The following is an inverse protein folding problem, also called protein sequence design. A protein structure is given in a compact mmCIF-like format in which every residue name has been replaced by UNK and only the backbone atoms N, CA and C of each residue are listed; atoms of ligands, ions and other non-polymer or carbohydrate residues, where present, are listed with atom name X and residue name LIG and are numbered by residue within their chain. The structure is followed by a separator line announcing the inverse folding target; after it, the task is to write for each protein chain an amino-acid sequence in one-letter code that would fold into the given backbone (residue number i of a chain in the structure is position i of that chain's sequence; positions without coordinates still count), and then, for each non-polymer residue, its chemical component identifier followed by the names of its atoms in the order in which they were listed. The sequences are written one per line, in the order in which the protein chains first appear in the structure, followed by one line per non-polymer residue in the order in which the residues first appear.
data_IF_215863517049
#
_entry.id   IF_215863517049
#
_cell.length_a   1.000
_cell.length_b   1.000
_cell.length_c   1.000
_cell.angle_alpha   90.00
_cell.angle_beta   90.00
_cell.angle_gamma   90.00
#
_symmetry.space_group_name_H-M   'P 1'
#
loop_
_entity.id
_entity.type
_entity.pdbx_description
1 polymer ?
#
# COMPACT_ATOMS: atom_id res chain seq x y z
N UNK A 1 12.69 -1.20 33.27
CA UNK A 1 11.61 -1.85 32.94
C UNK A 1 12.12 -3.29 32.42
N UNK A 2 11.68 -4.37 33.32
CA UNK A 2 11.59 -5.77 33.35
C UNK A 2 11.62 -6.51 31.27
N UNK A 3 12.46 -7.12 31.07
CA UNK A 3 12.24 -7.67 29.74
C UNK A 3 11.27 -8.52 29.79
N UNK A 4 10.75 -9.36 30.29
CA UNK A 4 10.15 -11.01 30.43
C UNK A 4 8.56 -9.93 31.06
N UNK A 5 8.32 -9.11 32.23
CA UNK A 5 7.32 -9.01 32.24
C UNK A 5 6.36 -7.55 30.89
N UNK A 6 7.54 -7.39 30.45
CA UNK A 6 7.20 -6.13 29.47
C UNK A 6 6.99 -7.13 27.73
N UNK A 7 7.29 -7.80 27.78
CA UNK A 7 7.35 -8.68 26.29
C UNK A 7 6.21 -8.22 25.87
N UNK A 8 4.99 -8.25 26.27
CA UNK A 8 3.43 -8.35 25.94
C UNK A 8 3.53 -6.77 25.75
N UNK A 9 4.08 -5.94 27.21
CA UNK A 9 3.80 -4.38 26.97
C UNK A 9 4.51 -3.62 26.28
N UNK A 10 5.36 -4.12 25.72
CA UNK A 10 6.41 -3.80 24.93
C UNK A 10 6.07 -4.19 23.38
N UNK A 11 5.47 -5.06 22.70
CA UNK A 11 4.58 -5.11 21.79
C UNK A 11 3.57 -4.37 21.74
N UNK A 12 2.85 -4.42 22.62
CA UNK A 12 1.82 -3.55 22.46
C UNK A 12 1.83 -2.03 22.14
N UNK A 13 3.22 -1.27 23.47
CA UNK A 13 3.56 -0.35 23.22
C UNK A 13 3.82 -0.20 21.33
N UNK A 14 4.82 -0.96 21.37
CA UNK A 14 5.64 -0.85 19.69
C UNK A 14 4.35 -1.02 18.89
N UNK A 15 3.58 -1.70 18.81
CA UNK A 15 2.94 -1.43 17.83
C UNK A 15 1.84 -0.22 17.87
N UNK A 16 1.28 0.20 19.32
CA UNK A 16 0.88 1.54 19.23
C UNK A 16 1.83 2.14 18.63
N UNK A 17 2.94 2.53 19.06
CA UNK A 17 3.89 3.78 18.42
C UNK A 17 3.82 3.95 16.70
N UNK A 18 3.85 2.09 16.26
CA UNK A 18 3.98 2.21 14.84
C UNK A 18 2.59 2.58 14.53
N UNK A 19 1.29 2.32 15.29
CA UNK A 19 0.17 3.11 14.26
C UNK A 19 0.26 4.58 14.85
N UNK A 20 0.42 5.08 15.49
CA UNK A 20 0.52 6.56 15.71
C UNK A 20 1.88 7.00 14.51
N UNK A 21 2.96 6.40 14.65
CA UNK A 21 3.79 6.69 13.63
C UNK A 21 3.42 6.97 11.75
N UNK A 22 2.02 5.70 11.76
CA UNK A 22 1.27 5.72 10.18
C UNK A 22 0.45 6.72 10.36
N UNK A 23 -0.16 7.08 11.41
CA UNK A 23 -1.44 7.81 11.31
C UNK A 23 -0.93 9.41 10.91
N UNK A 24 0.45 9.59 11.90
CA UNK A 24 1.51 11.13 11.46
C UNK A 24 1.82 11.06 10.26
N UNK A 25 2.16 10.26 9.60
CA UNK A 25 2.82 9.48 7.91
C UNK A 25 1.38 10.13 7.17
N UNK A 26 -0.07 9.58 7.28
CA UNK A 26 -1.26 9.72 6.76
C UNK A 26 -2.01 11.21 6.92
N UNK A 27 -1.43 11.88 8.29
CA UNK A 27 -1.38 13.16 8.35
C UNK A 27 -0.88 14.19 7.74
N UNK A 28 0.44 13.79 7.51
CA UNK A 28 1.66 14.46 6.20
C UNK A 28 1.27 13.87 4.96
N UNK A 29 0.05 13.63 4.17
CA UNK A 29 0.14 12.79 3.35
C UNK A 29 0.67 13.66 1.98
N UNK A 30 0.90 12.98 0.94
CA UNK A 30 1.52 13.84 0.12
C UNK A 30 1.01 13.60 -1.22
N UNK A 31 0.64 14.49 -2.23
CA UNK A 31 -0.12 14.28 -3.11
C UNK A 31 1.15 13.60 -4.46
N UNK A 32 1.98 13.56 -4.36
CA UNK A 32 3.08 12.82 -5.47
C UNK A 32 2.33 13.44 -7.00
N UNK A 33 2.42 15.09 -6.92
CA UNK A 33 2.27 15.35 -7.90
C UNK A 33 0.85 15.19 -8.80
N UNK A 34 -0.03 14.53 -7.84
CA UNK A 34 -1.16 14.06 -8.34
C UNK A 34 -2.63 14.91 -8.02
N UNK A 35 -3.54 15.38 -8.32
CA UNK A 35 -4.72 15.69 -7.47
C UNK A 35 -5.05 15.13 -6.18
N UNK A 36 -4.93 13.89 -5.93
CA UNK A 36 -5.63 13.19 -4.84
C UNK A 36 -4.41 12.90 -4.08
N UNK A 37 -4.97 12.95 -2.61
CA UNK A 37 -4.09 12.50 -1.58
C UNK A 37 -3.51 11.03 -1.61
N UNK A 38 -2.79 10.75 -1.02
CA UNK A 38 -2.18 9.52 -1.38
C UNK A 38 -1.21 9.26 0.14
N UNK A 39 -1.99 8.19 1.01
CA UNK A 39 -1.34 8.06 2.29
C UNK A 39 -0.73 6.59 2.12
N UNK A 40 0.80 6.62 2.75
CA UNK A 40 1.72 5.90 2.62
C UNK A 40 1.46 4.28 2.83
N UNK A 41 0.57 3.45 3.26
CA UNK A 41 0.22 2.41 2.49
C UNK A 41 -0.30 2.18 1.41
N UNK A 42 -0.80 3.21 0.77
CA UNK A 42 -1.39 3.71 -0.65
C UNK A 42 0.05 3.60 -1.16
N UNK A 43 0.74 3.94 -1.02
CA UNK A 43 2.02 4.62 -2.08
C UNK A 43 3.03 3.21 -1.99
N UNK A 44 2.88 2.79 -0.69
CA UNK A 44 3.44 1.60 -0.96
C UNK A 44 2.87 0.28 -1.45
N UNK A 45 1.85 0.06 -1.49
CA UNK A 45 1.08 -0.63 -3.01
C UNK A 45 1.65 -0.67 -4.21
N UNK A 46 1.15 1.26 -4.71
CA UNK A 46 1.55 1.79 -5.37
C UNK A 46 3.24 0.90 -6.07
N UNK A 47 3.92 1.04 -5.29
CA UNK A 47 4.95 0.81 -5.86
C UNK A 47 5.24 -0.59 -6.00
N UNK A 48 4.64 -1.52 -5.49
CA UNK A 48 5.31 -2.79 -5.56
C UNK A 48 4.16 -3.21 -6.93
N UNK A 49 2.97 -2.83 -6.94
CA UNK A 49 2.52 -2.83 -8.43
C UNK A 49 2.97 -2.44 -9.45
N UNK A 50 4.04 -1.14 -9.49
CA UNK A 50 4.81 -0.53 -10.40
C UNK A 50 5.92 -1.55 -10.66
N UNK A 51 6.34 -2.48 -9.79
CA UNK A 51 7.67 -3.26 -9.63
C UNK A 51 7.07 -4.22 -10.25
N UNK A 52 5.84 -5.10 -9.97
CA UNK A 52 5.65 -6.28 -10.43
C UNK A 52 3.86 -5.97 -11.44
N UNK A 53 4.19 -5.33 -12.89
CA UNK A 53 3.02 -5.03 -13.95
C UNK A 53 1.99 -6.51 -13.46
N UNK A 54 1.05 -6.17 -13.77
CA UNK A 54 -0.21 -7.16 -13.95
C UNK A 54 -0.16 -8.30 -12.46
N UNK A 55 0.43 -8.27 -11.31
CA UNK A 55 0.39 -9.00 -10.47
C UNK A 55 -1.40 -8.92 -9.71
N UNK A 56 -1.56 -10.21 -9.09
CA UNK A 56 -2.71 -10.28 -8.75
C UNK A 56 -2.61 -10.39 -7.10
N UNK A 57 -3.72 -9.85 -6.50
CA UNK A 57 -3.77 -9.54 -5.48
C UNK A 57 -3.49 -10.62 -4.21
N UNK A 58 -3.36 -12.18 -4.98
CA UNK A 58 -2.50 -12.55 -4.01
C UNK A 58 -1.03 -12.54 -3.70
N UNK A 59 -0.71 -12.41 -4.82
CA UNK A 59 1.15 -12.26 -5.51
C UNK A 59 1.11 -11.18 -4.55
N UNK A 60 0.46 -9.58 -4.80
CA UNK A 60 0.69 -8.66 -3.43
C UNK A 60 1.03 -8.58 -2.46
N UNK A 61 -0.11 -9.73 -1.65
CA UNK A 61 -0.42 -10.01 -0.35
C UNK A 61 0.55 -10.54 0.44
N UNK A 62 1.31 -11.60 -0.54
CA UNK A 62 2.45 -12.41 -0.10
C UNK A 62 4.09 -11.36 -0.42
N UNK A 63 4.19 -10.88 -0.88
CA UNK A 63 5.18 -9.84 -1.02
C UNK A 63 5.13 -9.25 -0.15
N UNK A 64 4.13 -8.29 0.40
CA UNK A 64 3.60 -7.54 1.12
C UNK A 64 3.82 -8.30 2.80
N UNK A 65 3.50 -9.24 2.52
CA UNK A 65 3.72 -9.98 4.05
C UNK A 65 2.75 -9.36 4.91
N UNK A 66 1.18 -9.51 4.26
CA UNK A 66 0.14 -9.05 4.93
C UNK A 66 -1.31 -10.00 3.73
N UNK A 67 -2.27 -9.93 4.42
CA UNK A 67 -3.22 -10.63 4.21
C UNK A 67 -4.11 -10.12 2.91
N UNK A 68 -4.71 -10.98 2.32
CA UNK A 68 -5.63 -10.56 0.93
C UNK A 68 -6.43 -9.70 1.45
N UNK A 69 -7.29 -9.74 2.36
CA UNK A 69 -8.39 -8.66 2.63
C UNK A 69 -7.35 -7.36 2.70
N UNK A 70 -6.46 -7.62 3.79
CA UNK A 70 -6.11 -6.18 4.08
C UNK A 70 -5.82 -5.01 2.56
N UNK A 71 -5.09 -6.15 1.79
CA UNK A 71 -4.50 -5.43 0.52
C UNK A 71 -5.76 -5.31 -0.19
N UNK A 72 -6.83 -6.00 -0.31
CA UNK A 72 -7.96 -5.47 -0.78
C UNK A 72 -8.92 -4.44 -0.60
N UNK A 73 -8.56 -4.14 0.83
CA UNK A 73 -9.73 -2.61 1.06
C UNK A 73 -8.45 -1.73 0.79
N UNK A 74 -7.02 -1.85 0.73
CA UNK A 74 -6.34 -0.52 0.21
C UNK A 74 -6.65 -0.60 -1.46
N UNK A 75 -6.90 -1.58 -2.05
CA UNK A 75 -7.08 -1.45 -3.72
C UNK A 75 -8.13 -0.72 -3.44
N UNK A 76 -9.51 -1.12 -2.87
CA UNK A 76 -10.25 -0.25 -3.47
C UNK A 76 -10.18 1.61 -3.19
N UNK A 77 -9.92 1.54 -2.27
CA UNK A 77 -8.90 3.12 -1.66
C UNK A 77 -8.40 3.89 -3.41
N UNK A 78 -7.32 2.84 -3.77
CA UNK A 78 -6.66 3.39 -4.92
C UNK A 78 -7.52 3.13 -6.30
N UNK A 79 -8.58 1.99 -6.22
CA UNK A 79 -9.26 2.24 -7.29
C UNK A 79 -10.03 3.69 -7.75
N UNK A 80 -11.15 3.78 -6.15
CA UNK A 80 -11.46 5.39 -6.29
C UNK A 80 -10.70 6.82 -6.61
N UNK A 81 -9.40 6.39 -6.29
CA UNK A 81 -8.47 7.35 -6.64
C UNK A 81 -7.92 7.40 -8.07
N UNK A 82 -8.51 6.89 -8.57
CA UNK A 82 -8.08 6.14 -10.03
C UNK A 82 -6.77 6.39 -9.79
N UNK A 83 -6.20 5.52 -9.20
CA UNK A 83 -4.02 5.20 -9.19
C UNK A 83 -4.13 3.70 -9.94
N UNK A 84 -4.70 2.79 -9.69
CA UNK A 84 -4.73 1.62 -10.38
C UNK A 84 -5.88 1.14 -11.04
N UNK A 85 -5.50 0.40 -11.87
CA UNK A 85 -6.71 -0.51 -13.14
C UNK A 85 -6.77 -1.48 -12.24
N UNK A 86 -7.79 -2.44 -12.23
CA UNK A 86 -8.23 -3.82 -12.36
C UNK A 86 -8.39 -4.74 -13.25
N UNK A 87 -8.07 -5.40 -13.88
CA UNK A 87 -8.31 -6.22 -15.27
C UNK A 87 -8.61 -7.63 -15.29
N UNK A 88 -9.48 -8.23 -15.64
CA UNK A 88 -9.92 -9.51 -15.61
C UNK A 88 -8.98 -10.36 -15.84
N UNK A 89 -8.45 -11.44 -15.16
CA UNK A 89 -7.15 -12.13 -15.92
C UNK A 89 -7.95 -13.33 -17.29
N UNK A 90 -7.45 -12.87 -18.13
CA UNK A 90 -7.99 -13.88 -19.45
C UNK A 90 -7.71 -15.69 -19.45
N UNK A 91 -7.03 -15.92 -18.29
CA UNK A 91 -6.48 -16.93 -18.02
C UNK A 91 -6.97 -18.04 -17.17
N UNK A 92 -7.77 -16.42 -15.89
CA UNK A 92 -7.88 -16.89 -14.68
C UNK A 92 -9.22 -16.11 -14.21
N UNK A 93 -10.52 -16.24 -15.05
CA UNK A 93 -11.56 -15.58 -14.97
C UNK A 93 -11.77 -14.63 -13.20
N UNK A 94 -11.46 -15.91 -12.09
CA UNK A 94 -11.96 -15.45 -11.10
C UNK A 94 -10.60 -14.47 -10.45
N UNK A 95 -9.77 -14.37 -10.92
CA UNK A 95 -8.82 -13.00 -10.43
C UNK A 95 -8.72 -12.04 -11.46
N UNK A 96 -7.75 -10.83 -10.96
CA UNK A 96 -7.71 -9.81 -11.37
C UNK A 96 -6.18 -9.13 -11.38
N UNK A 97 -5.65 -9.06 -12.38
CA UNK A 97 -4.30 -8.14 -12.73
C UNK A 97 -4.68 -6.65 -12.43
N UNK A 98 -3.47 -6.56 -12.34
CA UNK A 98 -3.57 -5.47 -10.89
C UNK A 98 -2.37 -4.51 -11.57
N UNK A 99 -2.98 -3.02 -11.83
CA UNK A 99 -1.54 -1.85 -12.84
C UNK A 99 -2.13 -0.28 -12.69
N UNK A 100 -0.92 0.57 -12.91
CA UNK A 100 -1.05 1.44 -12.34
C UNK A 100 -1.60 2.50 -13.57
N UNK A 101 -2.75 3.41 -13.28
CA UNK A 101 -3.01 4.10 -13.93
C UNK A 101 -1.74 5.11 -14.86
N UNK A 102 -2.15 6.19 -15.61
CA UNK A 102 -0.91 7.26 -15.69
C UNK A 102 -1.09 8.05 -14.43
N UNK A 103 -2.07 8.15 -13.69
CA UNK A 103 -2.10 9.13 -12.44
C UNK A 103 -1.30 8.36 -11.33
N UNK A 104 -1.45 7.00 -11.60
CA UNK A 104 -0.48 6.30 -10.20
C UNK A 104 1.10 6.28 -10.40
N UNK A 105 1.06 5.97 -11.97
CA UNK A 105 2.25 6.14 -12.53
C UNK A 105 3.37 7.44 -12.15
N UNK A 106 2.38 8.69 -12.72
CA UNK A 106 2.63 9.97 -11.89
C UNK A 106 3.16 9.72 -10.46
N UNK A 107 2.75 9.61 -9.48
CA UNK A 107 2.71 9.29 -8.06
C UNK A 107 3.82 8.35 -7.75
N UNK A 108 4.05 7.31 -8.51
CA UNK A 108 5.17 6.47 -8.48
C UNK A 108 6.10 7.22 -8.86
N UNK A 109 6.74 7.59 -9.56
CA UNK A 109 7.86 8.47 -9.89
C UNK A 109 8.01 9.40 -9.28
N UNK A 110 7.43 10.33 -8.63
CA UNK A 110 7.60 11.28 -7.91
C UNK A 110 7.88 10.86 -6.59
N UNK A 111 7.13 9.25 -5.69
CA UNK A 111 7.67 9.06 -4.82
C UNK A 111 9.15 8.74 -4.99
N UNK A 112 9.48 7.93 -6.01
CA UNK A 112 10.83 7.49 -6.35
C UNK A 112 11.89 9.07 -6.18
N UNK A 113 11.74 9.87 -6.68
CA UNK A 113 12.52 11.48 -6.85
C UNK A 113 12.44 11.51 -5.19
N UNK A 114 11.42 11.38 -4.23
CA UNK A 114 11.85 12.23 -3.11
C UNK A 114 12.59 10.99 -2.05
N UNK A 115 12.96 9.55 -2.54
CA UNK A 115 13.42 8.66 -2.05
C UNK A 115 14.82 8.21 -2.35
N UNK A 116 15.27 8.77 -3.48
CA UNK A 116 16.37 8.34 -4.23
C UNK A 116 17.66 9.32 -3.69
#
# INVERSE_FOLDING_TARGET
MNKIINTKHQIAYNSLQLALALVDLDQKTRYYGTDVPIFYSEIHIIMAIAEHPGIHVGGLAEILGVTKGAVSEILKKLEKKDLIIKEIDNLNLSRYSLNLTEKGKKAHKNHMKYHS
#
